data_IF_306617312611
#
_entry.id   IF_306617312611
#
_cell.length_a   1.000
_cell.length_b   1.000
_cell.length_c   1.000
_cell.angle_alpha   90.00
_cell.angle_beta   90.00
_cell.angle_gamma   90.00
#
_symmetry.space_group_name_H-M   'P 1'
#
loop_
_entity.id
_entity.type
_entity.pdbx_description
1 polymer ?
#
# COMPACT_ATOMS: atom_id res chain seq x y z
N UNK A 1 45.43 28.17 35.98
CA UNK A 1 45.19 27.02 36.55
C UNK A 1 43.73 26.18 37.80
N UNK A 2 42.61 25.84 36.85
CA UNK A 2 41.37 25.48 37.40
C UNK A 2 40.68 24.13 37.10
N UNK A 3 40.94 23.21 38.33
CA UNK A 3 39.91 22.24 38.40
C UNK A 3 39.13 21.79 37.38
N UNK A 4 39.43 20.38 37.37
CA UNK A 4 38.61 18.64 37.28
C UNK A 4 36.90 19.00 37.70
N UNK A 5 36.29 18.49 36.50
CA UNK A 5 34.70 18.04 37.22
C UNK A 5 34.99 17.12 35.86
N UNK A 6 34.34 15.82 36.73
CA UNK A 6 34.82 14.62 36.12
C UNK A 6 32.95 14.59 36.01
N UNK A 7 32.41 14.48 34.66
CA UNK A 7 31.21 14.08 33.89
C UNK A 7 31.55 12.60 34.13
N UNK A 8 30.53 11.50 35.56
CA UNK A 8 30.53 10.38 35.28
C UNK A 8 28.59 9.99 35.32
N UNK A 9 28.26 9.52 33.77
CA UNK A 9 26.72 9.04 33.78
C UNK A 9 26.63 7.83 34.28
N UNK A 10 26.43 7.73 35.48
CA UNK A 10 26.00 6.25 35.85
C UNK A 10 24.21 6.42 36.47
N UNK A 11 23.54 6.66 35.29
CA UNK A 11 22.24 6.12 35.44
C UNK A 11 21.40 5.56 34.60
N UNK A 12 21.24 4.18 33.96
CA UNK A 12 19.99 3.33 34.85
C UNK A 12 18.79 4.00 33.82
N UNK A 13 19.20 2.97 32.94
CA UNK A 13 17.46 2.71 32.30
C UNK A 13 17.79 0.76 31.99
N UNK A 14 17.25 0.00 33.03
CA UNK A 14 17.25 -1.03 32.83
C UNK A 14 15.73 -1.82 31.99
N UNK A 15 16.10 -2.41 31.08
CA UNK A 15 14.66 -2.98 30.97
C UNK A 15 14.29 -2.43 29.12
N UNK A 16 14.69 -2.94 28.12
CA UNK A 16 13.71 -3.71 27.21
C UNK A 16 14.25 -5.15 26.48
N UNK A 17 13.60 -5.70 27.30
CA UNK A 17 13.60 -6.94 26.85
C UNK A 17 13.17 -7.23 25.64
N UNK A 18 13.98 -7.87 24.46
CA UNK A 18 13.98 -8.10 23.34
C UNK A 18 12.96 -9.63 23.41
N UNK A 19 11.51 -9.15 23.88
CA UNK A 19 10.99 -10.51 23.45
C UNK A 19 10.46 -11.22 22.28
N UNK A 20 11.14 -11.68 22.02
CA UNK A 20 10.78 -12.95 21.24
C UNK A 20 9.63 -13.15 20.50
N UNK A 21 9.60 -13.52 19.33
CA UNK A 21 8.71 -14.59 18.46
C UNK A 21 7.44 -14.32 18.98
N UNK A 22 6.62 -13.44 18.00
CA UNK A 22 5.00 -13.59 16.93
C UNK A 22 5.29 -13.74 15.62
N UNK A 23 6.04 -15.58 16.08
CA UNK A 23 5.96 -16.33 14.62
C UNK A 23 4.77 -16.61 14.41
N UNK A 24 3.87 -16.27 13.86
CA UNK A 24 2.43 -17.16 14.20
C UNK A 24 1.05 -16.05 13.38
N UNK A 25 1.75 -15.24 12.01
CA UNK A 25 1.03 -14.64 11.60
C UNK A 25 1.18 -14.30 10.33
N UNK A 26 1.51 -15.32 9.42
CA UNK A 26 1.42 -15.43 8.20
C UNK A 26 0.29 -16.43 7.52
N UNK A 27 -0.17 -17.08 8.13
CA UNK A 27 -1.51 -17.53 7.48
C UNK A 27 -2.97 -16.84 7.14
N UNK A 28 -2.94 -15.38 7.76
CA UNK A 28 -4.41 -14.75 7.25
C UNK A 28 -3.96 -13.89 6.37
N UNK A 29 -2.79 -13.63 5.82
CA UNK A 29 -2.11 -12.44 5.36
C UNK A 29 -2.14 -13.22 3.25
N UNK A 30 -2.51 -14.16 3.30
CA UNK A 30 -2.22 -14.70 2.19
C UNK A 30 -3.98 -14.21 0.74
N UNK A 31 -5.05 -14.41 1.99
CA UNK A 31 -6.13 -14.74 1.49
C UNK A 31 -6.77 -12.96 1.48
N UNK A 32 -6.38 -12.23 1.94
CA UNK A 32 -6.39 -10.86 2.17
C UNK A 32 -6.04 -9.83 0.81
N UNK A 33 -4.64 -10.07 0.84
CA UNK A 33 -4.22 -9.87 -0.57
C UNK A 33 -4.63 -10.33 -1.79
N UNK A 34 -4.62 -11.16 -2.26
CA UNK A 34 -5.88 -11.80 -3.59
C UNK A 34 -6.71 -11.18 -3.58
N UNK A 35 -8.08 -10.79 -2.17
CA UNK A 35 -9.24 -9.93 -2.36
C UNK A 35 -8.81 -8.33 -2.33
N UNK A 36 -7.65 -8.02 -2.21
CA UNK A 36 -7.45 -6.38 -2.60
C UNK A 36 -7.17 -6.42 -3.93
N UNK A 37 -6.64 -7.22 -4.14
CA UNK A 37 -5.65 -7.30 -5.69
C UNK A 37 -7.10 -7.32 -6.95
N UNK A 38 -7.77 -7.85 -6.53
CA UNK A 38 -9.65 -8.20 -7.49
C UNK A 38 -10.05 -6.72 -7.28
N UNK A 39 -10.38 -5.72 -5.97
CA UNK A 39 -10.90 -4.86 -6.09
C UNK A 39 -9.78 -3.64 -7.04
N UNK A 40 -8.75 -3.72 -6.74
CA UNK A 40 -7.29 -2.96 -7.01
C UNK A 40 -7.89 -3.01 -8.80
N UNK A 41 -8.04 -4.11 -9.38
CA UNK A 41 -7.97 -4.63 -10.62
C UNK A 41 -9.65 -3.72 -11.12
N UNK A 42 -10.22 -4.32 -10.53
CA UNK A 42 -11.97 -3.61 -11.07
C UNK A 42 -11.87 -1.40 -10.71
N UNK A 43 -11.39 -1.34 -10.05
CA UNK A 43 -10.53 0.32 -9.76
C UNK A 43 -10.04 1.19 -10.59
N UNK A 44 -9.02 0.06 -11.16
CA UNK A 44 -8.45 0.48 -12.16
C UNK A 44 -9.16 0.58 -13.61
N UNK A 45 -9.89 -0.74 -13.61
CA UNK A 45 -10.96 -0.41 -15.29
C UNK A 45 -11.82 0.83 -15.38
N UNK A 46 -12.45 0.80 -13.77
CA UNK A 46 -13.50 1.81 -13.84
C UNK A 46 -12.60 3.53 -14.04
N UNK A 47 -11.28 3.65 -13.78
CA UNK A 47 -10.60 4.76 -13.42
C UNK A 47 -10.08 4.61 -15.04
N UNK A 48 -10.00 3.65 -15.99
CA UNK A 48 -9.47 3.93 -17.49
C UNK A 48 -10.98 3.99 -18.54
N UNK A 49 -12.00 3.62 -17.56
CA UNK A 49 -13.36 4.05 -18.23
C UNK A 49 -13.56 5.31 -18.06
N UNK A 50 -13.24 6.45 -17.23
CA UNK A 50 -13.73 6.79 -16.65
C UNK A 50 -12.68 8.58 -17.63
N UNK A 51 -11.26 8.17 -17.74
CA UNK A 51 -10.24 8.77 -18.31
C UNK A 51 -10.45 8.89 -20.03
N UNK A 52 -11.46 7.25 -20.54
CA UNK A 52 -11.87 6.92 -22.10
C UNK A 52 -12.63 8.46 -21.99
N UNK A 53 -13.84 8.66 -21.25
CA UNK A 53 -14.77 9.35 -21.71
C UNK A 53 -14.33 10.51 -21.50
N UNK A 54 -13.13 11.45 -20.54
CA UNK A 54 -12.73 12.68 -20.27
C UNK A 54 -11.90 12.76 -21.52
N UNK A 55 -11.05 12.11 -21.90
CA UNK A 55 -10.31 12.42 -23.78
C UNK A 55 -11.08 12.71 -24.53
N UNK A 56 -12.03 12.02 -24.72
CA UNK A 56 -13.13 12.34 -25.31
C UNK A 56 -14.00 13.65 -25.24
N UNK A 57 -14.16 14.07 -24.31
CA UNK A 57 -14.78 15.06 -23.54
C UNK A 57 -13.82 16.16 -24.07
N UNK A 58 -12.44 16.21 -23.85
CA UNK A 58 -11.50 17.00 -24.10
C UNK A 58 -11.15 16.65 -25.13
N UNK A 59 -11.05 16.48 -26.12
CA UNK A 59 -11.02 16.27 -27.93
C UNK A 59 -9.66 15.59 -27.80
N UNK A 60 -9.25 14.63 -26.80
CA UNK A 60 -7.60 14.15 -26.72
C UNK A 60 -7.50 12.99 -26.98
N UNK A 61 -6.47 12.28 -27.30
CA UNK A 61 -6.27 11.07 -27.98
C UNK A 61 -6.06 10.31 -27.04
N UNK A 62 -6.91 9.53 -26.67
CA UNK A 62 -7.08 8.73 -25.56
C UNK A 62 -5.96 7.11 -26.14
N UNK A 63 -4.66 7.07 -25.29
CA UNK A 63 -3.67 5.81 -25.46
C UNK A 63 -4.34 4.44 -25.46
N UNK A 64 -3.93 3.52 -26.44
CA UNK A 64 -4.37 2.54 -26.64
C UNK A 64 -4.57 1.53 -25.49
N UNK A 65 -3.59 1.29 -24.50
CA UNK A 65 -3.44 0.62 -23.09
C UNK A 65 -4.46 1.12 -22.41
N UNK A 66 -4.52 2.39 -22.49
CA UNK A 66 -5.99 2.90 -21.54
C UNK A 66 -7.61 2.17 -22.42
N UNK A 67 -7.59 2.16 -23.75
CA UNK A 67 -8.79 1.43 -24.61
C UNK A 67 -9.10 0.14 -24.16
N UNK A 68 -7.64 -0.53 -24.17
CA UNK A 68 -8.01 -2.20 -23.49
C UNK A 68 -7.97 -2.47 -22.44
N UNK A 69 -7.58 -1.61 -21.16
CA UNK A 69 -7.84 -1.39 -19.71
C UNK A 69 -9.40 -1.36 -19.59
N UNK A 70 -9.77 -0.52 -20.41
CA UNK A 70 -11.36 0.25 -19.83
C UNK A 70 -12.29 -0.92 -20.95
N UNK A 71 -11.77 -1.59 -21.71
CA UNK A 71 -12.72 -3.05 -22.64
C UNK A 71 -12.70 -3.84 -21.29
N UNK A 72 -12.09 -4.71 -20.56
CA UNK A 72 -11.91 -5.11 -19.82
C UNK A 72 -13.27 -5.16 -19.04
N UNK A 73 -13.37 -6.48 -18.35
CA UNK A 73 -15.27 -6.77 -17.78
C UNK A 73 -14.37 -6.85 -16.48
N UNK A 74 -14.75 -5.75 -15.46
CA UNK A 74 -14.84 -5.52 -14.54
C UNK A 74 -15.35 -7.11 -13.46
N UNK A 75 -14.69 -7.75 -13.31
CA UNK A 75 -15.46 -9.14 -12.91
C UNK A 75 -15.90 -8.48 -11.12
N UNK A 76 -17.24 -8.51 -11.09
CA UNK A 76 -18.47 -8.16 -10.12
C UNK A 76 -17.60 -8.66 -9.26
N UNK A 77 -17.15 -7.59 -8.49
CA UNK A 77 -17.06 -7.90 -6.57
C UNK A 77 -18.37 -8.45 -6.10
N UNK A 78 -19.19 -9.59 -6.15
CA UNK A 78 -20.35 -9.70 -5.35
C UNK A 78 -21.51 -8.98 -5.31
N UNK A 79 -22.35 -9.06 -5.83
CA UNK A 79 -23.49 -8.71 -4.99
C UNK A 79 -24.25 -9.39 -3.85
#
# INVERSE_FOLDING_TARGET
MRETISYRPEEDTMSTASNQSRSGAHAATDVASEAQDEDTRAIQIAAAQLRLVTDRRLGKQTPEWVKQLAAEKPDSPAS
#
